data_IF_013686532983
#
_entry.id   IF_013686532983
#
_cell.length_a   1.000
_cell.length_b   1.000
_cell.length_c   1.000
_cell.angle_alpha   90.00
_cell.angle_beta   90.00
_cell.angle_gamma   90.00
#
_symmetry.space_group_name_H-M   'P 1'
#
loop_
_entity.id
_entity.type
_entity.pdbx_description
1 polymer ?
#
# COMPACT_ATOMS: atom_id res chain seq x y z
N UNK A 1 13.16 -33.64 20.28
CA UNK A 1 11.57 -33.36 20.07
C UNK A 1 11.08 -32.37 19.23
N UNK A 2 10.32 -32.53 18.39
CA UNK A 2 9.60 -31.11 17.94
C UNK A 2 8.40 -30.70 18.26
N UNK A 3 8.37 -29.56 19.09
CA UNK A 3 6.58 -28.94 19.10
C UNK A 3 6.74 -27.95 17.74
N UNK A 4 5.18 -27.63 17.99
CA UNK A 4 4.99 -26.43 16.91
C UNK A 4 3.88 -25.82 17.40
N UNK A 5 3.97 -24.69 17.02
CA UNK A 5 3.02 -23.68 17.73
C UNK A 5 2.32 -22.66 16.27
N UNK A 6 1.06 -22.88 16.72
CA UNK A 6 0.46 -22.17 15.49
C UNK A 6 -0.72 -21.31 15.59
N UNK A 7 -0.98 -20.60 14.71
CA UNK A 7 -2.25 -19.34 15.00
C UNK A 7 -3.28 -19.90 13.55
N UNK A 8 -4.75 -19.83 13.71
CA UNK A 8 -5.60 -20.31 12.84
C UNK A 8 -6.76 -19.45 13.14
N UNK A 9 -6.90 -18.38 12.15
CA UNK A 9 -8.16 -17.80 12.62
C UNK A 9 -9.47 -18.57 11.56
N UNK A 10 -10.92 -18.15 11.98
CA UNK A 10 -11.85 -18.55 11.74
C UNK A 10 -11.99 -18.15 10.22
N UNK A 11 -11.54 -17.07 9.98
CA UNK A 11 -12.14 -16.14 8.40
C UNK A 11 -10.89 -16.35 7.52
N UNK A 12 -11.12 -17.73 6.77
CA UNK A 12 -10.10 -17.85 5.71
C UNK A 12 -9.22 -16.35 4.93
N UNK A 13 -10.18 -15.22 4.44
CA UNK A 13 -9.10 -14.36 3.60
C UNK A 13 -8.42 -13.55 4.66
N UNK A 14 -8.69 -13.34 5.79
CA UNK A 14 -7.71 -12.70 7.30
C UNK A 14 -8.02 -11.26 7.18
N UNK A 15 -9.36 -10.75 6.04
CA UNK A 15 -9.72 -9.14 6.07
C UNK A 15 -10.86 -9.34 7.32
N UNK A 16 -10.22 -8.14 8.02
CA UNK A 16 -11.34 -7.27 8.78
C UNK A 16 -11.68 -5.63 8.72
N UNK A 17 -12.58 -5.80 9.67
CA UNK A 17 -12.67 -4.26 9.72
C UNK A 17 -12.75 -3.74 10.73
N UNK A 18 -12.75 -2.19 11.57
CA UNK A 18 -12.90 -1.64 12.49
C UNK A 18 -14.24 -2.19 13.29
N UNK A 19 -14.36 -2.37 14.41
CA UNK A 19 -15.10 -2.64 15.71
C UNK A 19 -15.16 -4.54 15.27
N UNK A 20 -14.58 -5.39 14.56
CA UNK A 20 -15.31 -6.46 14.27
C UNK A 20 -13.83 -6.95 15.17
N UNK A 21 -14.69 -8.69 15.68
CA UNK A 21 -14.23 -9.35 16.34
C UNK A 21 -12.98 -10.27 15.66
N UNK A 22 -12.00 -10.38 15.85
CA UNK A 22 -11.35 -11.83 15.59
C UNK A 22 -10.91 -12.52 16.24
N UNK A 23 -11.63 -13.96 15.47
CA UNK A 23 -12.10 -14.88 15.82
C UNK A 23 -10.92 -16.11 15.44
N UNK A 24 -10.06 -17.07 16.35
CA UNK A 24 -9.20 -17.97 15.94
C UNK A 24 -8.73 -19.10 17.00
N UNK A 25 -8.01 -19.93 16.83
CA UNK A 25 -7.14 -21.24 18.08
C UNK A 25 -5.86 -20.69 17.56
N UNK A 26 -5.63 -20.83 18.91
CA UNK A 26 -3.90 -21.12 18.88
C UNK A 26 -3.49 -22.97 19.44
N UNK A 27 -2.84 -23.56 18.09
CA UNK A 27 -2.41 -25.13 18.47
C UNK A 27 -1.48 -25.26 18.40
N UNK A 28 -1.10 -26.46 19.53
CA UNK A 28 0.39 -26.42 20.06
C UNK A 28 0.34 -28.19 19.80
N UNK A 29 1.17 -28.45 18.62
CA UNK A 29 1.14 -29.86 18.65
C UNK A 29 2.81 -30.26 18.99
N UNK A 30 2.32 -31.53 19.79
CA UNK A 30 3.28 -31.96 20.14
C UNK A 30 3.34 -33.65 19.94
N UNK A 31 4.82 -34.68 20.14
CA UNK A 31 4.88 -36.38 20.45
C UNK A 31 5.24 -36.38 21.76
N UNK A 32 5.39 -35.75 22.64
CA UNK A 32 5.36 -35.93 24.00
C UNK A 32 5.00 -34.68 24.87
N UNK A 33 5.12 -34.26 25.84
CA UNK A 33 4.78 -33.82 26.99
C UNK A 33 5.88 -32.51 26.88
N UNK A 34 5.31 -31.47 27.14
CA UNK A 34 5.95 -29.82 26.89
C UNK A 34 6.49 -29.20 28.13
N UNK A 35 7.15 -29.26 29.16
CA UNK A 35 7.37 -28.18 29.73
C UNK A 35 7.55 -26.78 29.57
N UNK A 36 6.57 -26.14 29.88
CA UNK A 36 6.59 -24.63 29.78
C UNK A 36 6.07 -23.77 30.77
N UNK A 37 6.24 -22.29 30.72
CA UNK A 37 6.02 -21.66 31.70
C UNK A 37 5.31 -20.60 31.71
N UNK A 38 4.57 -20.56 30.09
CA UNK A 38 3.54 -19.39 29.77
C UNK A 38 3.19 -19.49 28.29
N UNK A 39 2.02 -19.80 27.90
CA UNK A 39 1.55 -19.39 26.53
C UNK A 39 0.86 -18.12 26.61
N UNK A 40 1.46 -16.98 25.65
CA UNK A 40 0.70 -15.58 25.61
C UNK A 40 0.42 -15.26 24.57
N UNK A 41 -0.61 -14.50 24.26
CA UNK A 41 -1.28 -14.20 22.40
C UNK A 41 -1.52 -12.95 22.58
N UNK A 42 -0.69 -12.02 22.12
CA UNK A 42 -0.76 -10.57 21.47
C UNK A 42 -1.51 -10.46 20.25
N UNK A 43 -2.09 -9.43 20.39
CA UNK A 43 -2.68 -8.26 18.82
C UNK A 43 -1.68 -7.29 18.76
N UNK A 44 -1.09 -6.69 17.67
CA UNK A 44 0.05 -5.38 17.59
C UNK A 44 -0.59 -5.07 16.64
N UNK A 45 -0.80 -3.79 16.27
CA UNK A 45 -0.75 -2.82 15.52
C UNK A 45 0.70 -1.99 15.52
N UNK A 46 0.82 -1.87 13.93
CA UNK A 46 2.66 -0.84 13.66
C UNK A 46 2.14 -0.45 12.68
N UNK A 47 2.50 0.76 12.58
CA UNK A 47 3.27 1.69 11.87
C UNK A 47 4.77 1.67 11.23
N UNK A 48 4.98 1.18 10.75
CA UNK A 48 6.97 1.27 10.39
C UNK A 48 6.98 2.35 9.20
N UNK A 49 7.99 3.22 9.57
CA UNK A 49 8.00 4.06 8.60
C UNK A 49 9.77 3.73 7.90
N UNK A 50 9.91 3.67 7.03
CA UNK A 50 11.43 3.37 5.98
C UNK A 50 11.90 4.37 5.00
N UNK A 51 12.73 5.71 5.56
CA UNK A 51 13.41 7.05 4.97
C UNK A 51 14.68 6.43 4.15
N UNK A 52 14.61 6.95 2.94
CA UNK A 52 15.84 7.21 2.02
C UNK A 52 17.33 7.51 3.12
N UNK A 53 18.49 7.13 3.11
CA UNK A 53 19.75 7.50 3.50
C UNK A 53 20.29 8.60 3.57
N UNK A 54 18.78 9.90 2.97
CA UNK A 54 19.41 10.98 3.37
C UNK A 54 18.73 11.73 4.38
N UNK A 55 17.87 11.44 5.16
CA UNK A 55 16.86 12.19 6.32
C UNK A 55 16.79 11.03 7.26
N UNK A 56 17.28 10.06 7.54
CA UNK A 56 17.51 8.99 8.68
C UNK A 56 17.05 9.46 10.11
N UNK A 57 18.16 10.49 10.64
CA UNK A 57 18.40 10.52 12.14
C UNK A 57 17.25 11.78 12.62
N UNK A 58 16.76 12.20 11.66
CA UNK A 58 15.82 13.70 12.58
C UNK A 58 14.64 13.20 12.87
N UNK A 59 13.94 12.10 11.87
CA UNK A 59 12.51 11.38 11.79
C UNK A 59 12.53 10.72 13.04
N UNK A 60 14.04 9.54 13.50
CA UNK A 60 13.87 8.51 14.19
C UNK A 60 12.85 9.31 15.55
N UNK A 61 13.65 10.18 15.58
CA UNK A 61 13.48 11.35 17.34
C UNK A 61 11.63 11.48 17.22
N UNK A 62 11.50 12.16 15.90
CA UNK A 62 9.99 12.81 16.40
C UNK A 62 9.04 11.47 16.51
N UNK A 63 9.02 10.73 15.51
CA UNK A 63 8.21 9.55 16.04
C UNK A 63 8.18 8.65 17.37
N UNK A 64 9.22 8.66 17.51
CA UNK A 64 9.47 8.06 19.10
C UNK A 64 8.80 8.70 20.22
N UNK A 65 8.46 9.94 20.01
CA UNK A 65 7.84 10.88 20.76
C UNK A 65 6.23 10.87 20.72
N UNK A 66 5.74 10.26 19.19
CA UNK A 66 4.23 10.51 18.83
C UNK A 66 3.51 9.59 19.74
N UNK A 67 2.18 10.30 20.26
CA UNK A 67 1.56 9.79 21.21
C UNK A 67 0.84 8.68 20.12
N UNK A 68 0.45 7.79 21.40
CA UNK A 68 -0.14 6.37 20.97
C UNK A 68 -1.37 6.38 19.57
N UNK A 69 -1.33 6.30 18.26
CA UNK A 69 -2.58 6.40 18.10
C UNK A 69 -3.63 5.50 18.13
N UNK A 70 -4.65 6.31 18.77
CA UNK A 70 -5.95 5.36 18.92
C UNK A 70 -6.82 5.13 17.37
N UNK A 71 -6.35 5.61 16.74
CA UNK A 71 -7.26 4.90 15.11
C UNK A 71 -6.59 3.97 14.83
N UNK A 72 -7.39 3.14 14.07
CA UNK A 72 -6.86 1.96 12.90
C UNK A 72 -6.75 2.42 11.80
N UNK A 73 -5.67 1.65 10.87
CA UNK A 73 -5.71 2.41 9.64
C UNK A 73 -5.76 1.12 8.88
N UNK A 74 -5.64 1.46 7.43
CA UNK A 74 -5.72 0.01 6.86
C UNK A 74 -4.41 -0.57 6.31
N UNK A 75 -4.25 -2.22 6.60
CA UNK A 75 -3.01 -2.56 6.22
C UNK A 75 -2.58 -2.22 5.25
N UNK A 76 -1.25 -1.68 5.14
CA UNK A 76 -0.08 -0.90 3.68
C UNK A 76 0.99 -1.74 3.96
N UNK A 77 1.18 -2.01 2.79
CA UNK A 77 2.69 -2.41 2.35
C UNK A 77 3.19 -1.33 1.25
N UNK A 78 3.77 -0.42 1.77
CA UNK A 78 4.66 0.50 1.18
C UNK A 78 5.84 0.46 0.76
N UNK A 79 6.26 1.24 0.22
CA UNK A 79 8.19 1.43 0.09
C UNK A 79 8.47 2.33 1.23
N UNK A 80 7.96 3.23 1.81
CA UNK A 80 8.48 4.12 3.02
C UNK A 80 7.71 4.01 4.02
N UNK A 81 6.32 3.59 3.70
CA UNK A 81 5.20 3.31 5.07
C UNK A 81 4.75 2.04 5.12
N UNK A 82 4.84 1.52 5.98
CA UNK A 82 4.14 -0.22 6.35
C UNK A 82 3.18 0.01 7.15
N UNK A 83 1.78 -0.42 7.33
CA UNK A 83 0.78 -0.80 8.00
C UNK A 83 0.05 -2.06 8.38
N UNK A 84 0.62 -3.03 9.81
CA UNK A 84 0.72 -4.22 9.72
C UNK A 84 0.08 -4.70 11.13
N UNK A 85 -0.74 -5.47 10.86
CA UNK A 85 -1.63 -6.05 12.17
C UNK A 85 -1.18 -7.83 12.16
N UNK A 86 -0.88 -8.11 13.61
CA UNK A 86 -0.72 -9.27 13.79
C UNK A 86 -0.78 -9.61 15.34
N UNK A 87 -1.05 -11.16 15.18
CA UNK A 87 -1.23 -11.82 16.22
C UNK A 87 -0.17 -12.77 16.39
N UNK A 88 0.49 -12.64 17.30
CA UNK A 88 1.92 -13.07 18.15
C UNK A 88 1.62 -14.16 19.05
N UNK A 89 1.91 -14.99 19.32
CA UNK A 89 2.04 -16.21 19.87
C UNK A 89 2.83 -16.72 20.46
N UNK A 90 3.17 -16.40 21.99
CA UNK A 90 4.58 -16.81 22.49
C UNK A 90 4.40 -17.90 23.51
N UNK A 91 5.47 -18.63 23.60
CA UNK A 91 5.30 -19.93 24.16
C UNK A 91 6.64 -20.18 25.17
N UNK A 92 6.44 -20.02 26.38
CA UNK A 92 8.23 -19.80 26.83
C UNK A 92 8.27 -20.91 27.51
N UNK A 93 9.85 -21.60 26.68
CA UNK A 93 10.27 -22.69 28.28
C UNK A 93 11.22 -22.67 29.14
N UNK A 94 11.47 -23.72 29.37
CA UNK A 94 12.05 -24.12 30.23
C UNK A 94 13.53 -23.53 29.91
N UNK A 95 14.64 -22.84 30.59
CA UNK A 95 15.75 -22.41 30.52
C UNK A 95 16.45 -22.79 29.70
N UNK A 96 16.70 -24.09 29.33
CA UNK A 96 17.19 -25.37 28.15
C UNK A 96 16.42 -25.05 26.76
N UNK A 97 15.19 -24.65 26.67
CA UNK A 97 15.03 -24.97 25.15
C UNK A 97 14.53 -23.39 25.01
N UNK A 98 14.55 -22.90 23.33
CA UNK A 98 13.94 -22.35 22.98
C UNK A 98 13.02 -21.69 23.13
N UNK A 99 12.33 -20.59 23.44
CA UNK A 99 11.02 -20.36 23.42
C UNK A 99 10.32 -20.54 22.15
N UNK A 100 9.11 -20.60 21.99
CA UNK A 100 8.52 -20.77 20.17
C UNK A 100 7.34 -19.46 20.36
N UNK A 101 7.75 -19.13 18.77
CA UNK A 101 6.96 -17.89 18.80
C UNK A 101 6.22 -18.10 17.17
N UNK A 102 4.55 -18.05 17.44
CA UNK A 102 4.23 -17.91 15.86
C UNK A 102 3.61 -16.55 15.56
N UNK A 103 3.48 -15.80 14.73
CA UNK A 103 3.04 -14.44 13.80
C UNK A 103 2.39 -14.56 13.29
N UNK A 104 0.87 -14.35 12.90
CA UNK A 104 -0.24 -14.37 11.87
C UNK A 104 -0.66 -12.78 11.89
N UNK A 105 -0.08 -12.45 10.40
CA UNK A 105 -0.62 -11.18 10.27
C UNK A 105 -2.34 -11.74 9.74
N UNK A 106 -2.94 -10.45 9.88
CA UNK A 106 -4.29 -9.93 9.17
C UNK A 106 -4.37 -8.20 8.76
N UNK A 107 -5.45 -8.92 7.88
CA UNK A 107 -5.80 -7.52 6.92
C UNK A 107 -6.73 -6.82 7.72
N UNK A 108 -6.81 -4.80 8.17
CA UNK A 108 -7.31 -4.41 8.72
C UNK A 108 -8.04 -3.39 7.00
N UNK A 109 -9.43 -3.34 6.57
CA UNK A 109 -9.50 -2.45 5.43
C UNK A 109 -10.45 -1.91 6.09
N UNK A 110 -10.89 -0.85 5.50
CA UNK A 110 -11.74 0.42 5.75
C UNK A 110 -13.02 -0.40 5.52
N UNK A 111 -14.19 -0.52 6.10
CA UNK A 111 -15.62 -0.76 5.48
C UNK A 111 -15.54 0.07 4.45
N UNK A 112 -16.20 -0.91 2.75
CA UNK A 112 -16.61 0.01 2.39
C UNK A 112 -17.32 1.23 2.34
N UNK A 113 -17.00 2.33 2.43
CA UNK A 113 -17.82 3.67 2.41
C UNK A 113 -18.31 3.75 0.68
N UNK A 114 -19.87 3.57 1.01
CA UNK A 114 -20.92 4.36 -0.18
C UNK A 114 -20.23 5.64 0.12
N UNK A 115 -19.64 5.87 -0.81
CA UNK A 115 -18.74 7.24 -1.60
C UNK A 115 -19.99 7.33 -2.62
N UNK A 116 -21.05 8.04 -2.50
CA UNK A 116 -21.36 9.06 -3.05
C UNK A 116 -20.62 10.30 -3.81
N UNK A 117 -19.61 9.31 -4.43
CA UNK A 117 -18.32 9.94 -4.46
C UNK A 117 -19.15 10.87 -6.14
N UNK A 118 -19.95 11.85 -6.26
CA UNK A 118 -20.25 12.47 -7.76
C UNK A 118 -19.10 12.46 -8.30
N UNK A 119 -19.08 12.03 -9.42
CA UNK A 119 -18.06 12.22 -10.57
C UNK A 119 -17.57 13.60 -10.76
N UNK A 120 -15.88 13.93 -10.67
CA UNK A 120 -15.61 14.86 -10.86
C UNK A 120 -14.79 14.91 -12.32
N UNK A 121 -15.56 15.03 -13.44
CA UNK A 121 -14.93 14.64 -14.60
C UNK A 121 -14.07 16.33 -14.91
N UNK A 122 -12.81 16.16 -15.32
CA UNK A 122 -11.68 16.47 -15.93
C UNK A 122 -11.51 16.96 -16.85
N UNK A 123 -11.16 17.71 -18.17
CA UNK A 123 -10.95 18.02 -19.06
C UNK A 123 -9.23 18.19 -18.98
N UNK A 124 -8.56 17.40 -19.99
CA UNK A 124 -7.39 17.94 -20.50
C UNK A 124 -6.90 18.41 -21.64
N UNK A 125 -5.68 19.02 -21.54
CA UNK A 125 -4.92 19.38 -22.94
C UNK A 125 -3.39 19.21 -22.86
N UNK A 126 -2.89 18.24 -23.62
CA UNK A 126 -1.31 18.38 -23.54
C UNK A 126 -1.01 18.71 -24.57
N UNK A 127 0.36 19.44 -24.54
CA UNK A 127 1.16 20.48 -25.66
C UNK A 127 2.54 20.10 -25.11
N UNK A 128 3.42 20.30 -26.13
CA UNK A 128 4.89 20.62 -25.50
C UNK A 128 5.15 21.35 -24.38
N UNK A 129 4.67 22.29 -24.10
CA UNK A 129 4.98 23.55 -23.46
C UNK A 129 4.24 22.90 -21.94
N UNK A 130 3.44 22.09 -22.06
CA UNK A 130 2.89 21.72 -21.07
C UNK A 130 3.56 20.33 -20.28
N UNK A 131 4.04 19.77 -21.15
CA UNK A 131 5.58 18.56 -20.42
C UNK A 131 6.03 18.96 -19.51
N UNK A 132 6.35 18.16 -18.67
CA UNK A 132 7.14 18.08 -17.53
C UNK A 132 8.34 17.41 -17.62
N UNK A 133 9.41 17.46 -16.83
CA UNK A 133 10.49 16.66 -17.09
C UNK A 133 11.09 15.85 -18.17
N UNK A 134 10.98 16.50 -19.36
CA UNK A 134 11.13 16.48 -20.95
C UNK A 134 12.61 16.66 -20.95
N UNK A 135 13.53 15.61 -21.19
CA UNK A 135 15.40 15.17 -21.19
C UNK A 135 15.07 16.25 -22.73
N UNK A 136 14.32 16.05 -23.73
CA UNK A 136 15.10 16.18 -25.26
C UNK A 136 13.89 17.31 -25.63
N UNK A 137 13.57 18.46 -25.34
CA UNK A 137 12.36 19.73 -25.62
C UNK A 137 12.72 19.56 -27.24
N UNK A 138 13.98 19.99 -28.00
CA UNK A 138 14.20 20.39 -29.02
C UNK A 138 14.04 20.14 -30.53
N UNK A 139 13.77 18.15 -29.79
CA UNK A 139 13.37 17.42 -31.36
C UNK A 139 11.93 16.66 -30.92
N UNK A 140 11.20 17.88 -30.20
CA UNK A 140 9.78 17.62 -29.74
C UNK A 140 8.95 17.97 -30.95
N UNK A 141 8.08 16.67 -31.99
CA UNK A 141 7.04 17.41 -32.67
C UNK A 141 6.24 18.02 -31.79
N UNK A 142 5.18 19.15 -32.51
CA UNK A 142 4.01 19.56 -32.23
C UNK A 142 2.86 19.00 -32.39
N UNK A 143 2.27 18.73 -30.85
CA UNK A 143 0.90 18.09 -31.00
C UNK A 143 -0.26 18.39 -30.23
N UNK A 144 -0.97 18.65 -29.98
CA UNK A 144 -2.45 18.78 -29.56
C UNK A 144 -3.14 17.81 -29.10
N UNK A 145 -3.60 17.11 -27.66
CA UNK A 145 -3.81 15.84 -27.33
C UNK A 145 -5.00 16.37 -26.37
N UNK A 146 -5.81 16.17 -26.70
CA UNK A 146 -6.64 16.35 -25.42
C UNK A 146 -7.92 15.28 -25.43
N UNK A 147 -8.84 15.51 -23.82
CA UNK A 147 -9.53 14.26 -23.58
C UNK A 147 -9.94 14.85 -22.28
N UNK A 148 -10.76 13.67 -22.16
CA UNK A 148 -11.95 13.87 -20.50
C UNK A 148 -11.35 12.41 -19.74
N UNK A 149 -11.13 13.04 -18.69
CA UNK A 149 -11.00 11.92 -17.40
C UNK A 149 -12.81 11.78 -16.76
N UNK A 150 -13.28 11.12 -16.59
CA UNK A 150 -14.84 11.12 -16.17
C UNK A 150 -14.96 11.03 -14.58
N UNK A 151 -13.81 10.71 -13.98
CA UNK A 151 -13.88 11.18 -12.32
C UNK A 151 -11.95 11.28 -11.78
N UNK A 152 -12.37 11.95 -11.39
CA UNK A 152 -10.54 12.30 -10.47
C UNK A 152 -10.83 11.61 -8.74
N UNK A 153 -12.32 11.26 -8.81
CA UNK A 153 -12.02 10.09 -7.72
C UNK A 153 -12.67 9.11 -7.99
N UNK A 154 -12.04 8.16 -8.36
CA UNK A 154 -11.93 6.45 -8.83
C UNK A 154 -12.25 5.50 -7.42
N UNK A 155 -13.01 4.67 -7.31
CA UNK A 155 -12.95 3.22 -6.78
C UNK A 155 -11.97 2.54 -7.46
N UNK A 156 -11.41 1.87 -6.71
CA UNK A 156 -10.00 1.00 -7.69
C UNK A 156 -10.62 -0.24 -7.85
N UNK A 157 -11.51 -0.19 -8.09
CA UNK A 157 -12.01 -2.25 -8.29
C UNK A 157 -13.18 -1.37 -9.47
N UNK A 158 -13.05 -0.47 -10.19
CA UNK A 158 -13.95 0.21 -11.19
C UNK A 158 -13.23 0.04 -12.25
N UNK A 159 -14.17 0.30 -13.80
CA UNK A 159 -13.26 1.08 -14.58
C UNK A 159 -12.77 2.14 -14.39
N UNK A 160 -11.46 2.50 -15.13
CA UNK A 160 -10.84 3.65 -15.01
C UNK A 160 -11.36 4.15 -16.52
N UNK A 161 -12.20 5.62 -16.50
CA UNK A 161 -12.99 6.05 -18.21
C UNK A 161 -12.98 7.56 -18.13
N UNK A 162 -12.58 7.03 -19.27
CA UNK A 162 -12.29 8.58 -20.57
C UNK A 162 -12.54 8.34 -21.99
N UNK A 163 -11.97 9.78 -22.48
CA UNK A 163 -11.69 9.42 -23.34
C UNK A 163 -10.54 10.51 -24.25
N UNK A 164 -9.15 10.08 -25.12
CA UNK A 164 -8.40 10.88 -25.64
C UNK A 164 -8.30 11.21 -27.25
N UNK A 165 -8.11 12.24 -27.33
CA UNK A 165 -8.45 12.90 -29.08
C UNK A 165 -7.00 13.69 -29.06
N UNK A 166 -6.21 12.53 -29.99
CA UNK A 166 -5.33 13.55 -30.75
C UNK A 166 -5.63 14.48 -31.61
N UNK A 167 -6.04 15.76 -31.66
CA UNK A 167 -6.52 16.73 -32.58
C UNK A 167 -5.15 17.32 -33.33
N UNK A 168 -3.72 17.18 -33.11
CA UNK A 168 -2.63 17.83 -34.40
C UNK A 168 -1.57 16.87 -33.58
N UNK A 169 -0.64 16.10 -34.42
CA UNK A 169 0.50 15.55 -34.43
C UNK A 169 1.27 16.11 -35.89
N UNK A 170 2.49 16.42 -35.43
CA UNK A 170 3.61 17.13 -37.19
C UNK A 170 4.44 16.04 -37.32
N UNK A 171 4.03 14.49 -36.41
CA UNK A 171 4.60 13.31 -36.76
C UNK A 171 3.96 12.67 -36.46
N UNK A 172 4.23 10.87 -37.23
CA UNK A 172 3.68 9.75 -37.27
C UNK A 172 3.84 9.65 -35.67
N UNK A 173 2.59 8.80 -35.37
CA UNK A 173 2.12 8.53 -34.26
C UNK A 173 2.27 6.76 -34.39
N UNK A 174 3.03 6.00 -33.11
CA UNK A 174 3.73 4.95 -33.56
C UNK A 174 2.64 4.07 -32.47
N UNK A 175 2.46 5.07 -31.17
CA UNK A 175 1.84 4.42 -29.82
C UNK A 175 1.03 5.52 -28.63
N UNK A 176 0.00 5.43 -28.48
CA UNK A 176 -0.26 5.81 -27.15
C UNK A 176 0.11 5.55 -25.87
N UNK A 177 0.60 5.66 -24.84
CA UNK A 177 0.88 4.70 -23.36
C UNK A 177 0.07 5.48 -22.70
N UNK A 178 -0.79 5.06 -21.69
CA UNK A 178 -1.50 5.50 -20.72
C UNK A 178 -0.96 4.51 -18.97
N UNK A 179 -0.01 5.57 -18.64
CA UNK A 179 0.59 4.77 -16.67
C UNK A 179 -0.50 4.97 -16.07
N UNK A 180 -0.56 4.62 -15.21
CA UNK A 180 -1.26 4.47 -13.78
C UNK A 180 -0.47 4.96 -12.93
N UNK A 181 0.52 5.97 -12.37
CA UNK A 181 1.61 5.48 -11.04
C UNK A 181 0.99 6.25 -10.03
N UNK A 182 1.22 5.15 -8.91
CA UNK A 182 1.48 5.44 -7.69
C UNK A 182 2.29 6.04 -7.41
N UNK A 183 2.19 7.29 -6.37
CA UNK A 183 2.90 8.50 -5.98
C UNK A 183 2.75 8.33 -4.26
N UNK A 184 3.99 7.67 -3.68
CA UNK A 184 4.16 7.38 -2.03
C UNK A 184 4.53 8.69 -1.95
N UNK A 185 4.06 9.56 -0.98
CA UNK A 185 4.85 10.24 -0.59
C UNK A 185 4.87 10.48 1.73
N UNK A 186 6.01 10.67 2.02
CA UNK A 186 6.12 10.03 3.47
C UNK A 186 6.92 11.74 4.08
N UNK A 187 6.76 12.16 5.22
CA UNK A 187 7.37 12.81 5.10
C UNK A 187 7.10 13.80 6.86
N UNK A 188 7.73 14.88 7.40
CA UNK A 188 7.43 15.48 8.09
C UNK A 188 7.44 16.95 8.16
N UNK A 189 7.60 17.64 9.17
CA UNK A 189 7.57 19.34 8.69
C UNK A 189 8.76 19.60 8.10
N UNK A 190 9.83 18.85 9.00
CA UNK A 190 11.43 19.23 7.60
C UNK A 190 11.71 18.71 6.77
N UNK A 191 10.69 18.08 5.61
CA UNK A 191 11.21 17.57 4.85
C UNK A 191 10.29 16.33 4.43
N UNK A 192 9.97 15.92 3.32
CA UNK A 192 9.68 14.89 2.13
C UNK A 192 10.27 13.97 1.59
N UNK A 193 9.89 12.48 1.22
CA UNK A 193 10.64 11.69 0.50
C UNK A 193 9.48 11.40 -0.61
N UNK A 194 9.69 11.43 -2.10
CA UNK A 194 8.86 10.72 -2.47
C UNK A 194 9.60 9.47 -3.29
N UNK A 195 8.49 8.62 -3.85
CA UNK A 195 8.96 7.28 -5.18
C UNK A 195 7.31 7.12 -5.50
N UNK A 196 7.68 6.73 -6.89
CA UNK A 196 6.56 6.61 -8.19
C UNK A 196 7.04 5.12 -8.54
N UNK A 197 5.61 4.71 -8.29
CA UNK A 197 5.99 3.32 -8.96
C UNK A 197 4.53 3.26 -9.73
N UNK A 198 4.83 2.87 -11.32
CA UNK A 198 4.18 2.25 -12.07
C UNK A 198 3.07 0.93 -11.42
N UNK A 199 1.93 1.07 -11.68
CA UNK A 199 0.66 0.15 -10.86
C UNK A 199 0.59 -0.64 -12.40
N UNK A 200 -0.08 0.22 -13.43
CA UNK A 200 -0.87 -0.47 -14.43
C UNK A 200 -0.21 0.66 -15.47
N UNK A 201 0.37 0.02 -16.39
CA UNK A 201 0.23 0.29 -18.38
C UNK A 201 -0.99 -0.12 -19.07
N UNK A 202 -1.21 0.70 -19.89
CA UNK A 202 -2.42 0.60 -21.21
C UNK A 202 -1.42 0.97 -22.49
N UNK A 203 -1.50 0.06 -23.31
CA UNK A 203 -1.08 0.65 -24.17
C UNK A 203 -1.74 0.45 -25.42
N UNK A 204 -2.62 1.28 -25.87
CA UNK A 204 -3.04 1.97 -27.03
C UNK A 204 -2.13 1.74 -28.42
N UNK A 205 -2.53 0.69 -29.13
CA UNK A 205 -1.50 0.50 -30.28
C UNK A 205 -2.79 1.15 -31.40
N UNK A 206 -1.87 2.44 -31.92
CA UNK A 206 -2.81 3.02 -33.28
C UNK A 206 -2.19 2.72 -34.58
N UNK A 207 -3.26 1.63 -35.15
CA UNK A 207 -2.68 0.90 -36.54
C UNK A 207 -3.67 2.03 -37.14
N UNK A 208 -2.52 2.89 -37.91
CA UNK A 208 -2.97 3.48 -39.59
C UNK A 208 -3.65 2.00 -40.54
#
# INVERSE_FOLDING_TARGET
MSVQLDIRLKRVNKIYHEEEIVIGYVVVESRSEVKHEGITLTMEGNVTMQLSSKNVGILEAFYSSAKPVLTLYETYHGVFISIQYYLKCEMKRSLLNKDLQKILEFIMEYKNQKVDSKAIPVNFSITPESLQNVRYRKNMPNFVIKGRIDSTVCNIMQPFTGELCIEKCDAPIRSVELQLVRVETCGCSEGYSRDGNVILDFLILYRV
#
